data_IF_233465030985
#
_entry.id   IF_233465030985
#
_cell.length_a   1.000
_cell.length_b   1.000
_cell.length_c   1.000
_cell.angle_alpha   90.00
_cell.angle_beta   90.00
_cell.angle_gamma   90.00
#
_symmetry.space_group_name_H-M   'P 1'
#
loop_
_entity.id
_entity.type
_entity.pdbx_description
1 polymer ?
#
# COMPACT_ATOMS: atom_id res chain seq x y z
N UNK A 1 -57.67 -40.82 45.56
CA UNK A 1 -58.39 -42.16 45.46
C UNK A 1 -59.09 -41.99 47.18
N UNK A 2 -60.58 -42.57 46.99
CA UNK A 2 -61.03 -42.10 48.34
C UNK A 2 -62.14 -43.59 48.73
N UNK A 3 -62.33 -44.03 49.17
CA UNK A 3 -63.29 -45.21 49.41
C UNK A 3 -63.37 -46.17 47.71
N UNK A 4 -62.03 -46.58 47.37
CA UNK A 4 -61.95 -47.01 46.06
C UNK A 4 -62.38 -46.21 44.76
N UNK A 5 -62.84 -45.12 44.85
CA UNK A 5 -63.12 -43.97 44.10
C UNK A 5 -62.33 -42.96 43.69
N UNK A 6 -61.89 -42.55 42.29
CA UNK A 6 -60.76 -42.19 41.72
C UNK A 6 -61.38 -40.97 41.84
N UNK A 7 -61.40 -39.62 42.06
CA UNK A 7 -62.43 -38.45 41.50
C UNK A 7 -61.24 -37.26 40.76
N UNK A 8 -61.46 -37.37 39.68
CA UNK A 8 -60.45 -35.66 38.68
C UNK A 8 -61.40 -34.30 38.73
N UNK A 9 -62.18 -34.47 39.68
CA UNK A 9 -62.96 -32.59 39.89
C UNK A 9 -62.88 -32.23 41.19
N UNK A 10 -62.84 -31.10 41.58
CA UNK A 10 -63.54 -30.44 42.51
C UNK A 10 -64.81 -30.69 42.97
N UNK A 11 -65.03 -31.11 44.83
CA UNK A 11 -66.36 -31.07 44.73
C UNK A 11 -66.41 -31.68 46.28
N UNK A 12 -67.80 -31.39 46.51
CA UNK A 12 -67.73 -32.40 47.74
C UNK A 12 -68.61 -33.87 47.39
N UNK A 13 -68.26 -34.81 48.18
CA UNK A 13 -68.89 -36.32 48.00
C UNK A 13 -69.06 -36.90 49.13
N UNK A 14 -69.98 -37.87 49.11
CA UNK A 14 -70.85 -38.32 50.39
C UNK A 14 -70.58 -39.74 49.69
N UNK A 15 -70.08 -40.59 51.25
CA UNK A 15 -70.08 -42.04 51.20
C UNK A 15 -70.79 -42.58 52.02
N UNK A 16 -72.10 -43.37 51.64
CA UNK A 16 -72.93 -43.91 52.29
C UNK A 16 -72.43 -44.92 52.93
N UNK A 17 -72.42 -46.14 54.19
CA UNK A 17 -72.28 -47.31 54.44
C UNK A 17 -72.69 -47.62 55.71
N UNK A 18 -72.88 -48.33 56.12
CA UNK A 18 -72.98 -49.72 56.98
C UNK A 18 -72.36 -49.48 58.29
N UNK A 19 -72.03 -48.82 59.65
CA UNK A 19 -70.43 -49.38 60.30
C UNK A 19 -70.97 -50.38 61.16
N UNK A 20 -69.96 -50.54 62.01
CA UNK A 20 -69.87 -52.15 62.54
C UNK A 20 -70.82 -52.52 63.44
N UNK A 21 -71.56 -51.62 64.28
CA UNK A 21 -72.53 -52.10 64.53
C UNK A 21 -74.32 -51.51 63.89
N UNK A 22 -74.01 -51.57 62.93
CA UNK A 22 -75.37 -51.74 61.83
C UNK A 22 -76.04 -50.39 61.38
N UNK A 23 -75.34 -49.39 62.38
CA UNK A 23 -76.35 -47.58 62.06
C UNK A 23 -75.47 -47.54 60.32
N UNK A 24 -76.65 -46.68 60.12
CA UNK A 24 -76.36 -46.05 58.54
C UNK A 24 -75.10 -45.35 58.95
N UNK A 25 -74.49 -44.88 58.47
CA UNK A 25 -72.94 -43.75 58.32
C UNK A 25 -73.04 -42.89 56.89
N UNK A 26 -72.54 -41.35 57.39
CA UNK A 26 -72.07 -40.80 56.23
C UNK A 26 -70.80 -40.27 56.50
N UNK A 27 -69.77 -40.48 55.59
CA UNK A 27 -68.46 -39.93 55.63
C UNK A 27 -68.77 -38.38 54.50
N UNK A 28 -68.25 -37.32 54.52
CA UNK A 28 -68.12 -36.50 53.66
C UNK A 28 -66.61 -36.18 53.36
N UNK A 29 -66.59 -35.97 51.94
CA UNK A 29 -65.03 -35.24 51.36
C UNK A 29 -65.68 -34.10 50.94
N UNK A 30 -64.60 -32.97 51.32
CA UNK A 30 -64.69 -31.84 50.23
C UNK A 30 -62.95 -32.12 49.79
N UNK A 31 -63.21 -32.14 48.53
CA UNK A 31 -62.08 -32.21 47.60
C UNK A 31 -62.04 -30.88 46.66
N UNK A 32 -60.61 -30.29 47.00
CA UNK A 32 -60.10 -29.43 46.49
C UNK A 32 -59.18 -29.76 45.24
N UNK A 33 -59.47 -29.97 44.09
CA UNK A 33 -58.06 -29.91 43.14
C UNK A 33 -57.53 -28.69 42.07
N UNK A 34 -56.46 -28.18 42.34
CA UNK A 34 -55.81 -27.29 42.17
C UNK A 34 -55.42 -27.79 40.51
N UNK A 35 -56.11 -27.34 39.68
CA UNK A 35 -55.67 -27.30 37.78
C UNK A 35 -53.94 -27.19 37.59
N UNK A 36 -53.65 -27.76 37.01
CA UNK A 36 -51.91 -27.59 36.47
C UNK A 36 -52.28 -26.08 36.01
N UNK A 37 -51.17 -25.37 36.11
CA UNK A 37 -50.64 -23.93 35.40
C UNK A 37 -49.63 -24.66 34.09
N UNK A 38 -50.47 -23.89 33.43
CA UNK A 38 -49.66 -23.97 31.84
C UNK A 38 -49.02 -22.44 31.95
N UNK A 39 -47.81 -22.38 31.48
CA UNK A 39 -47.25 -21.04 30.99
C UNK A 39 -46.46 -21.02 30.06
N UNK A 40 -46.59 -19.91 29.06
CA UNK A 40 -45.84 -19.93 27.82
C UNK A 40 -44.84 -19.04 27.98
N UNK A 41 -43.60 -18.96 27.81
CA UNK A 41 -42.75 -17.73 27.26
C UNK A 41 -42.28 -17.63 26.21
N UNK A 42 -41.65 -16.36 25.91
CA UNK A 42 -40.83 -16.39 24.59
C UNK A 42 -39.68 -15.69 25.22
N UNK A 43 -38.36 -15.62 24.49
CA UNK A 43 -37.35 -15.37 24.86
C UNK A 43 -36.04 -15.48 23.47
N UNK A 44 -35.30 -14.57 23.00
CA UNK A 44 -34.89 -13.94 22.08
C UNK A 44 -33.81 -14.09 21.79
N UNK A 45 -32.58 -14.40 22.06
CA UNK A 45 -31.37 -14.11 22.05
C UNK A 45 -30.51 -13.98 20.70
N UNK A 46 -29.10 -13.46 20.54
CA UNK A 46 -28.10 -13.34 19.71
C UNK A 46 -27.65 -14.97 19.79
N UNK A 47 -27.21 -15.63 18.90
CA UNK A 47 -26.20 -17.01 18.78
C UNK A 47 -24.69 -17.21 19.82
N UNK A 48 -24.17 -15.90 19.77
CA UNK A 48 -23.59 -15.34 20.55
C UNK A 48 -23.32 -15.34 22.18
N UNK A 49 -24.75 -15.30 22.58
CA UNK A 49 -25.43 -15.65 24.05
C UNK A 49 -25.59 -17.22 24.24
N UNK A 50 -25.18 -18.13 23.13
CA UNK A 50 -25.41 -19.48 23.60
C UNK A 50 -24.13 -19.97 24.46
N UNK A 51 -24.34 -20.75 25.31
CA UNK A 51 -25.53 -21.63 25.65
C UNK A 51 -26.55 -20.81 26.57
N UNK A 52 -27.82 -20.47 26.31
CA UNK A 52 -28.62 -19.74 27.07
C UNK A 52 -29.34 -20.96 28.19
N UNK A 53 -28.63 -20.06 29.38
CA UNK A 53 -29.56 -21.27 30.77
C UNK A 53 -30.47 -20.55 30.96
N UNK A 54 -31.67 -21.70 30.97
CA UNK A 54 -33.28 -21.23 31.67
C UNK A 54 -33.09 -22.91 32.37
N UNK A 55 -33.47 -22.44 33.82
CA UNK A 55 -33.27 -23.02 34.79
C UNK A 55 -32.68 -24.28 35.10
N UNK A 56 -32.48 -25.76 35.11
CA UNK A 56 -31.42 -26.82 35.03
C UNK A 56 -31.30 -26.55 33.31
N UNK A 57 -31.27 -26.15 32.40
CA UNK A 57 -31.65 -26.52 31.12
C UNK A 57 -30.19 -25.69 30.57
N UNK A 58 -29.62 -26.10 30.05
CA UNK A 58 -28.62 -25.10 28.54
C UNK A 58 -28.72 -25.73 27.30
N UNK A 59 -29.65 -24.32 26.77
CA UNK A 59 -30.32 -24.33 25.68
C UNK A 59 -29.12 -24.07 24.75
N UNK A 60 -28.66 -24.68 23.66
CA UNK A 60 -27.68 -24.36 22.97
C UNK A 60 -28.03 -24.21 20.95
N UNK A 61 -29.25 -23.38 21.03
CA UNK A 61 -30.36 -23.86 19.61
C UNK A 61 -31.44 -23.42 20.00
N UNK A 62 -32.27 -23.02 18.86
CA UNK A 62 -33.37 -22.37 19.12
C UNK A 62 -34.75 -23.42 19.26
N UNK A 63 -35.44 -23.36 19.74
CA UNK A 63 -36.29 -24.52 20.27
C UNK A 63 -37.37 -24.11 21.37
N UNK A 64 -38.18 -25.35 21.82
CA UNK A 64 -38.93 -25.53 22.86
C UNK A 64 -38.50 -26.18 23.90
N UNK A 65 -38.47 -25.79 25.23
CA UNK A 65 -38.00 -26.02 26.60
C UNK A 65 -39.69 -26.26 27.28
N UNK A 66 -39.41 -27.00 28.18
CA UNK A 66 -40.37 -27.69 29.03
C UNK A 66 -40.27 -27.56 30.31
N UNK A 67 -40.42 -27.03 31.25
CA UNK A 67 -39.90 -27.17 32.83
C UNK A 67 -40.89 -27.44 34.11
N UNK A 68 -41.12 -28.33 34.81
CA UNK A 68 -41.83 -28.58 35.83
C UNK A 68 -41.86 -28.01 37.30
N UNK A 69 -42.45 -26.93 37.35
CA UNK A 69 -42.67 -26.01 39.08
C UNK A 69 -43.44 -26.29 39.43
N UNK A 70 -43.18 -26.79 41.13
CA UNK A 70 -43.81 -27.23 42.25
C UNK A 70 -44.61 -25.68 42.44
N UNK A 71 -45.99 -25.43 42.98
CA UNK A 71 -46.87 -24.50 43.07
C UNK A 71 -46.55 -24.87 44.37
N UNK A 72 -47.18 -23.04 45.23
CA UNK A 72 -47.77 -22.86 46.55
C UNK A 72 -47.73 -24.14 46.79
N UNK A 73 -49.01 -24.21 46.16
CA UNK A 73 -49.84 -25.86 46.73
C UNK A 73 -49.39 -26.99 46.83
N UNK A 74 -47.83 -27.17 46.23
CA UNK A 74 -47.20 -28.44 45.59
C UNK A 74 -48.26 -29.54 45.18
N UNK A 75 -49.28 -28.38 44.18
CA UNK A 75 -49.05 -29.46 42.41
C UNK A 75 -47.86 -28.87 41.47
N UNK A 76 -47.79 -29.51 40.69
CA UNK A 76 -46.75 -29.57 39.53
C UNK A 76 -47.57 -28.16 38.49
N UNK A 77 -46.65 -27.05 38.26
CA UNK A 77 -47.19 -26.56 36.87
C UNK A 77 -46.44 -26.72 35.92
N UNK A 78 -46.27 -26.66 34.70
CA UNK A 78 -45.75 -26.58 33.53
C UNK A 78 -45.28 -25.26 33.21
N UNK A 79 -44.14 -24.98 32.86
CA UNK A 79 -43.78 -23.55 32.40
C UNK A 79 -42.84 -24.03 30.96
N UNK A 80 -43.08 -23.78 29.62
CA UNK A 80 -42.96 -24.02 28.71
C UNK A 80 -41.99 -22.95 28.30
N UNK A 81 -40.95 -22.92 27.56
CA UNK A 81 -40.14 -21.37 27.21
C UNK A 81 -40.09 -21.89 25.04
N UNK A 82 -40.28 -21.25 24.80
CA UNK A 82 -40.11 -20.86 23.32
C UNK A 82 -38.80 -19.76 23.43
N UNK A 83 -37.66 -20.63 22.82
CA UNK A 83 -36.55 -20.03 22.50
C UNK A 83 -35.97 -19.54 20.62
N UNK A 84 -35.82 -18.44 20.84
CA UNK A 84 -35.67 -18.10 18.80
C UNK A 84 -33.99 -17.31 19.30
N UNK A 85 -32.97 -18.55 18.70
CA UNK A 85 -31.46 -17.86 18.58
C UNK A 85 -31.67 -16.95 17.29
N UNK A 86 -31.07 -16.24 16.94
CA UNK A 86 -30.94 -15.10 15.91
C UNK A 86 -29.28 -15.58 15.51
N UNK A 87 -28.86 -16.09 14.14
CA UNK A 87 -27.62 -16.26 13.83
C UNK A 87 -26.79 -14.71 13.16
N UNK A 88 -25.55 -14.47 13.27
CA UNK A 88 -24.94 -13.93 12.37
C UNK A 88 -24.99 -14.23 10.91
N UNK A 89 -25.46 -13.38 9.88
CA UNK A 89 -24.65 -14.07 8.73
C UNK A 89 -23.31 -13.59 8.11
N UNK A 90 -22.87 -14.46 7.60
CA UNK A 90 -21.26 -14.06 7.30
C UNK A 90 -21.50 -13.73 5.72
N UNK A 91 -20.62 -12.73 5.55
CA UNK A 91 -20.41 -12.54 3.80
C UNK A 91 -19.09 -12.34 3.51
N UNK A 92 -18.77 -13.15 2.61
CA UNK A 92 -17.19 -13.32 2.02
C UNK A 92 -16.44 -12.06 0.80
N UNK A 93 -16.03 -11.35 1.12
CA UNK A 93 -15.94 -10.41 0.01
C UNK A 93 -14.04 -10.72 -0.32
N UNK A 94 -14.15 -10.59 -1.66
CA UNK A 94 -12.22 -10.91 -2.08
C UNK A 94 -12.33 -9.81 -3.15
N UNK A 95 -10.99 -8.93 -3.03
CA UNK A 95 -10.95 -8.12 -4.12
C UNK A 95 -9.28 -7.55 -3.99
N UNK A 96 -8.64 -7.16 -5.06
CA UNK A 96 -7.24 -7.19 -5.24
C UNK A 96 -7.19 -5.18 -5.18
N UNK A 97 -6.13 -4.74 -4.48
CA UNK A 97 -6.26 -3.14 -4.60
C UNK A 97 -4.36 -3.06 -4.57
N UNK A 98 -3.96 -1.53 -5.26
CA UNK A 98 -3.16 -1.07 -5.38
C UNK A 98 -2.24 -0.62 -4.10
N UNK A 99 -1.33 -0.75 -4.01
CA UNK A 99 -0.42 -0.47 -2.48
C UNK A 99 -0.84 1.01 -2.17
N UNK A 100 -1.28 1.83 -3.30
CA UNK A 100 -1.11 3.62 -2.77
C UNK A 100 -2.35 4.08 -2.90
N UNK A 101 -3.27 3.24 -3.11
CA UNK A 101 -5.08 3.00 -2.67
C UNK A 101 -5.41 3.26 -1.48
N UNK A 102 -4.40 2.74 -0.34
CA UNK A 102 -4.46 2.72 1.30
C UNK A 102 -4.37 3.98 1.23
N UNK A 103 -5.15 4.23 2.47
CA UNK A 103 -6.47 3.54 3.11
C UNK A 103 -7.99 3.81 2.64
N UNK A 104 -8.47 2.70 2.44
CA UNK A 104 -9.56 2.53 1.40
C UNK A 104 -10.74 2.80 2.74
N UNK A 105 -11.86 3.53 2.25
CA UNK A 105 -13.16 3.47 2.98
C UNK A 105 -14.45 2.60 2.08
N UNK A 106 -15.11 1.79 2.92
CA UNK A 106 -15.64 0.79 2.29
C UNK A 106 -16.90 0.45 3.09
N UNK A 107 -17.99 0.89 2.93
CA UNK A 107 -19.18 0.83 3.63
C UNK A 107 -19.22 1.87 5.22
N UNK A 108 -18.43 2.20 5.29
CA UNK A 108 -18.47 2.95 6.65
C UNK A 108 -17.21 2.29 7.83
N UNK A 109 -16.68 1.06 7.16
CA UNK A 109 -15.33 0.19 7.43
C UNK A 109 -13.81 0.88 6.69
N UNK A 110 -12.89 1.14 7.49
CA UNK A 110 -11.48 1.39 6.81
C UNK A 110 -10.70 0.40 7.49
N UNK A 111 -9.73 0.44 6.04
CA UNK A 111 -8.95 -0.84 5.53
C UNK A 111 -7.39 -0.50 5.57
N UNK A 112 -6.63 -0.18 6.50
CA UNK A 112 -5.29 0.30 6.01
C UNK A 112 -4.13 -0.79 5.71
N UNK A 113 -4.27 -2.00 5.50
CA UNK A 113 -3.57 -3.01 4.63
C UNK A 113 -4.30 -3.76 4.37
N UNK A 114 -3.64 -4.89 3.36
CA UNK A 114 -4.22 -5.42 2.53
C UNK A 114 -4.28 -7.11 4.16
N UNK A 115 -4.80 -7.92 3.36
CA UNK A 115 -5.27 -9.26 4.54
C UNK A 115 -6.52 -9.44 5.15
N UNK A 116 -7.14 -10.72 5.34
CA UNK A 116 -8.46 -10.45 5.92
C UNK A 116 -8.52 -9.74 7.16
N UNK A 117 -9.97 -9.10 7.19
CA UNK A 117 -10.44 -8.55 7.95
C UNK A 117 -11.82 -8.95 8.04
N UNK A 118 -11.72 -8.49 9.32
CA UNK A 118 -13.82 -8.86 9.60
C UNK A 118 -14.34 -7.74 10.56
N UNK A 119 -15.40 -6.90 9.73
CA UNK A 119 -15.90 -6.11 9.87
C UNK A 119 -17.34 -6.40 10.77
N UNK A 120 -18.23 -5.81 11.89
CA UNK A 120 -19.44 -6.58 12.17
C UNK A 120 -20.36 -5.01 12.16
N UNK A 121 -21.39 -5.29 11.50
CA UNK A 121 -22.55 -4.64 11.62
C UNK A 121 -23.52 -4.87 12.31
N UNK A 122 -24.32 -3.96 13.42
CA UNK A 122 -25.65 -4.13 14.13
C UNK A 122 -26.57 -3.54 13.54
N UNK A 123 -27.46 -3.94 13.13
CA UNK A 123 -28.41 -3.00 12.24
C UNK A 123 -29.85 -3.00 13.02
N UNK A 124 -30.42 -3.67 14.40
CA UNK A 124 -31.39 -4.16 14.92
C UNK A 124 -31.30 -3.20 16.40
N UNK A 125 -32.38 -2.61 16.82
CA UNK A 125 -32.98 -2.86 18.31
C UNK A 125 -32.59 -3.94 19.48
N UNK A 126 -32.73 -5.08 18.96
CA UNK A 126 -32.07 -6.12 19.83
C UNK A 126 -31.00 -6.67 19.84
N UNK A 127 -30.25 -6.30 18.76
CA UNK A 127 -28.41 -6.52 18.83
C UNK A 127 -27.92 -7.58 17.94
N UNK A 128 -28.65 -8.79 17.25
CA UNK A 128 -28.70 -9.61 17.08
C UNK A 128 -28.76 -10.01 15.84
N UNK A 129 -29.10 -9.07 14.65
CA UNK A 129 -29.04 -8.52 13.43
C UNK A 129 -27.18 -8.34 13.42
N UNK A 130 -26.77 -9.18 13.68
CA UNK A 130 -24.95 -8.77 13.48
C UNK A 130 -24.73 -9.32 12.03
N UNK A 131 -24.22 -8.32 10.98
CA UNK A 131 -23.82 -8.89 9.54
C UNK A 131 -22.97 -9.00 9.76
N UNK A 132 -21.72 -10.36 9.81
CA UNK A 132 -20.42 -10.48 9.81
C UNK A 132 -19.98 -10.54 8.26
N UNK A 133 -19.19 -9.18 8.02
CA UNK A 133 -18.23 -9.12 6.57
C UNK A 133 -16.58 -9.53 7.04
N UNK A 134 -16.68 -10.49 6.02
CA UNK A 134 -15.11 -10.77 6.17
C UNK A 134 -14.68 -10.69 4.93
N UNK A 135 -13.81 -9.53 4.67
CA UNK A 135 -12.71 -9.13 3.58
C UNK A 135 -11.64 -9.57 3.84
N UNK A 136 -11.26 -9.74 2.33
CA UNK A 136 -9.96 -10.39 1.56
C UNK A 136 -9.37 -9.61 0.87
N UNK A 137 -8.81 -8.42 1.42
CA UNK A 137 -7.83 -7.33 0.14
C UNK A 137 -6.33 -8.10 -0.21
N UNK A 138 -6.21 -8.04 -1.26
CA UNK A 138 -4.66 -8.88 -2.16
C UNK A 138 -4.33 -7.64 -2.32
N UNK A 139 -2.92 -7.48 -1.81
CA UNK A 139 -2.18 -6.33 -2.27
C UNK A 139 -1.53 -6.74 -3.88
N UNK A 140 -1.65 -5.69 -4.59
CA UNK A 140 -1.43 -5.30 -5.78
C UNK A 140 0.04 -4.78 -5.85
N UNK A 141 1.23 -5.11 -5.71
CA UNK A 141 2.36 -4.45 -5.58
C UNK A 141 2.69 -3.20 -6.57
N UNK A 142 2.69 -2.00 -6.54
CA UNK A 142 3.29 -1.42 -7.34
C UNK A 142 4.66 -1.95 -7.99
N UNK A 143 4.74 -1.94 -8.92
CA UNK A 143 6.09 -2.26 -10.21
C UNK A 143 6.96 -1.33 -10.69
N UNK A 144 8.55 -0.64 -10.01
CA UNK A 144 8.71 0.19 -10.33
C UNK A 144 10.26 -0.56 -11.77
N UNK A 145 9.93 0.14 -12.73
CA UNK A 145 10.87 -0.23 -13.64
C UNK A 145 11.56 0.98 -14.02
N UNK A 146 13.12 0.31 -14.34
CA UNK A 146 14.03 1.30 -14.43
C UNK A 146 14.59 0.79 -16.04
N UNK A 147 14.46 2.00 -17.10
CA UNK A 147 15.05 1.86 -18.43
C UNK A 147 16.20 3.07 -18.58
N UNK A 148 17.11 2.49 -19.58
CA UNK A 148 17.95 3.76 -20.22
C UNK A 148 18.23 3.67 -21.13
N UNK A 149 18.15 4.98 -22.23
CA UNK A 149 17.65 5.40 -23.45
C UNK A 149 19.08 6.07 -23.78
N UNK A 150 20.08 5.88 -24.25
CA UNK A 150 21.19 6.57 -24.76
C UNK A 150 21.14 6.96 -25.92
N UNK A 151 21.14 8.39 -26.59
CA UNK A 151 20.79 8.99 -27.51
C UNK A 151 22.34 9.63 -28.19
N UNK A 152 22.50 10.02 -29.10
CA UNK A 152 22.82 10.60 -29.69
C UNK A 152 22.22 12.23 -30.32
N UNK A 153 23.09 13.19 -30.69
CA UNK A 153 22.22 14.38 -31.26
C UNK A 153 21.60 14.09 -32.02
N UNK A 154 22.31 13.66 -33.49
CA UNK A 154 21.81 13.45 -34.49
C UNK A 154 20.14 12.11 -34.34
N UNK A 155 19.88 11.91 -33.29
CA UNK A 155 18.89 10.90 -33.02
C UNK A 155 17.66 11.89 -32.49
N UNK A 156 18.00 12.83 -32.52
CA UNK A 156 16.48 13.74 -32.06
C UNK A 156 16.41 14.13 -32.98
N UNK A 157 14.63 14.35 -33.19
CA UNK A 157 13.65 14.06 -31.97
C UNK A 157 13.84 13.05 -32.55
N UNK A 158 13.90 11.88 -30.96
CA UNK A 158 12.99 10.75 -31.17
C UNK A 158 11.91 10.19 -29.93
N UNK A 159 11.43 9.46 -31.35
CA UNK A 159 9.93 9.18 -30.71
C UNK A 159 9.90 8.09 -29.29
N UNK A 160 9.63 7.72 -28.45
CA UNK A 160 9.38 7.29 -27.19
C UNK A 160 7.94 6.38 -27.31
N UNK A 161 8.20 5.45 -27.70
CA UNK A 161 7.27 4.41 -27.88
C UNK A 161 6.35 4.13 -26.70
N UNK A 162 6.64 3.86 -25.57
CA UNK A 162 5.93 3.38 -24.57
C UNK A 162 5.68 4.93 -23.86
N UNK A 163 6.10 6.14 -23.70
CA UNK A 163 5.48 7.39 -23.56
C UNK A 163 4.68 8.18 -24.58
N UNK A 164 4.71 7.69 -25.80
CA UNK A 164 4.09 8.30 -27.10
C UNK A 164 4.07 9.86 -27.05
N UNK A 165 5.69 9.93 -26.66
CA UNK A 165 6.07 11.26 -26.48
C UNK A 165 7.07 11.60 -27.86
N UNK A 166 7.83 12.69 -28.49
CA UNK A 166 8.70 13.10 -28.77
C UNK A 166 9.98 13.64 -27.77
N UNK A 167 10.74 13.13 -27.41
CA UNK A 167 12.13 14.06 -27.43
C UNK A 167 12.68 14.77 -28.13
N UNK A 168 13.02 16.09 -28.04
CA UNK A 168 13.16 16.87 -29.01
C UNK A 168 14.64 18.64 -28.68
N UNK A 169 14.80 17.84 -27.38
CA UNK A 169 16.16 18.63 -26.87
C UNK A 169 16.46 18.11 -25.69
N UNK A 170 17.61 17.80 -25.26
CA UNK A 170 18.18 17.24 -24.51
C UNK A 170 19.59 18.31 -24.13
N UNK A 171 19.28 18.84 -22.93
CA UNK A 171 20.31 19.94 -22.26
C UNK A 171 21.80 19.19 -22.00
N UNK A 172 21.62 18.27 -20.86
CA UNK A 172 22.38 17.81 -20.01
C UNK A 172 21.81 15.96 -19.80
N UNK A 173 22.77 14.97 -19.00
CA UNK A 173 22.20 13.72 -18.17
C UNK A 173 20.88 13.64 -17.84
N UNK A 174 19.72 13.48 -18.05
CA UNK A 174 18.93 14.13 -17.36
C UNK A 174 17.49 12.95 -17.37
N UNK A 175 17.10 12.93 -16.16
CA UNK A 175 16.73 11.28 -15.64
C UNK A 175 14.66 11.90 -16.28
N UNK A 176 14.12 11.16 -16.95
CA UNK A 176 12.43 11.41 -17.17
C UNK A 176 12.35 10.25 -16.41
N UNK A 177 11.27 10.87 -15.29
CA UNK A 177 10.14 9.82 -14.28
C UNK A 177 8.57 10.07 -15.31
N UNK A 178 8.21 9.60 -15.18
CA UNK A 178 6.78 8.81 -16.20
C UNK A 178 5.86 7.50 -15.32
N UNK A 179 4.42 7.56 -15.37
CA UNK A 179 3.79 6.89 -15.10
C UNK A 179 3.36 6.18 -16.02
N UNK A 180 2.85 4.63 -16.27
CA UNK A 180 2.56 3.86 -17.16
C UNK A 180 1.25 3.14 -16.40
N UNK A 181 0.24 3.40 -17.27
CA UNK A 181 -1.01 2.12 -16.49
C UNK A 181 -0.96 0.91 -16.94
N UNK A 182 -0.25 0.27 -15.83
CA UNK A 182 -0.11 -1.39 -16.53
C UNK A 182 -1.83 -2.03 -16.74
N UNK A 183 -2.05 -2.98 -17.51
CA UNK A 183 -3.22 -3.70 -17.49
C UNK A 183 -3.82 -4.32 -16.40
N UNK A 184 -3.46 -4.15 -15.51
CA UNK A 184 -4.22 -4.20 -14.03
C UNK A 184 -4.59 -3.09 -12.84
N UNK A 185 -5.11 -2.21 -13.46
CA UNK A 185 -5.23 -0.76 -13.04
C UNK A 185 -4.90 -0.79 -12.40
N UNK A 186 -3.92 -0.84 -11.43
CA UNK A 186 -2.31 -0.28 -10.81
C UNK A 186 -1.54 -0.13 -11.65
N UNK A 187 -1.14 1.82 -11.46
CA UNK A 187 0.01 2.65 -12.37
C UNK A 187 1.23 1.68 -11.82
N UNK A 188 1.92 1.76 -12.85
CA UNK A 188 3.73 0.90 -13.05
C UNK A 188 4.23 2.20 -12.80
N UNK A 189 5.37 2.27 -12.09
CA UNK A 189 6.39 3.36 -12.26
C UNK A 189 7.48 3.28 -13.07
N UNK A 190 7.50 3.80 -14.40
CA UNK A 190 8.58 4.00 -15.15
C UNK A 190 9.33 5.07 -15.30
N UNK A 191 10.99 4.68 -14.29
CA UNK A 191 11.76 5.65 -14.95
C UNK A 191 12.96 5.32 -16.05
N UNK A 192 12.84 6.37 -17.00
CA UNK A 192 13.76 6.51 -18.20
C UNK A 192 14.80 7.81 -17.99
N UNK A 193 15.65 6.75 -17.75
CA UNK A 193 17.35 8.02 -17.68
C UNK A 193 17.30 7.71 -19.55
N UNK A 194 17.70 8.96 -19.61
CA UNK A 194 18.28 9.45 -21.08
C UNK A 194 19.54 10.25 -20.76
N UNK A 195 20.78 9.37 -21.30
CA UNK A 195 21.46 10.05 -21.51
C UNK A 195 22.10 10.13 -22.78
N UNK A 196 22.54 11.39 -22.76
CA UNK A 196 23.63 11.53 -24.87
C UNK A 196 24.83 11.15 -24.25
N UNK A 197 25.21 10.06 -25.31
CA UNK A 197 26.47 9.93 -25.54
C UNK A 197 27.06 10.51 -26.88
N UNK A 198 27.95 11.46 -25.75
CA UNK A 198 28.68 12.41 -27.27
C UNK A 198 29.71 10.69 -27.77
N UNK A 199 29.23 10.14 -28.47
CA UNK A 199 30.52 9.31 -29.60
C UNK A 199 31.05 10.38 -29.93
N UNK A 200 31.68 10.98 -29.69
CA UNK A 200 32.56 12.00 -29.98
C UNK A 200 33.98 11.36 -31.01
N UNK A 201 33.29 10.86 -32.25
CA UNK A 201 34.27 11.08 -32.99
C UNK A 201 33.67 12.11 -34.35
N UNK A 202 33.63 13.55 -33.49
CA UNK A 202 34.72 14.36 -34.59
C UNK A 202 35.55 14.01 -35.14
N UNK A 203 35.55 13.38 -36.30
CA UNK A 203 36.50 13.52 -37.09
C UNK A 203 36.65 14.58 -37.85
N UNK A 204 36.56 15.77 -37.07
CA UNK A 204 37.65 16.73 -37.46
C UNK A 204 39.11 16.59 -37.77
N UNK A 205 40.40 16.60 -38.92
CA UNK A 205 40.89 16.86 -38.82
C UNK A 205 41.41 17.62 -37.80
N UNK A 206 41.22 17.79 -36.45
CA UNK A 206 41.76 18.85 -35.45
C UNK A 206 42.88 19.08 -35.28
N UNK A 207 43.70 19.70 -36.21
CA UNK A 207 44.86 19.90 -36.49
C UNK A 207 45.53 19.93 -34.82
N UNK A 208 46.15 19.69 -34.11
CA UNK A 208 46.34 19.70 -32.93
C UNK A 208 48.03 20.90 -33.10
N UNK A 209 47.40 21.75 -32.12
CA UNK A 209 48.85 22.68 -32.02
C UNK A 209 49.88 22.19 -30.86
N UNK A 210 51.11 22.39 -32.60
CA UNK A 210 52.69 21.95 -31.94
C UNK A 210 52.89 22.97 -31.09
N UNK A 211 53.58 22.67 -30.32
CA UNK A 211 54.62 23.26 -29.52
C UNK A 211 56.27 22.57 -29.76
N UNK A 212 57.27 23.01 -29.64
CA UNK A 212 58.43 22.68 -29.84
C UNK A 212 59.59 23.35 -29.85
N UNK A 213 60.38 23.40 -29.32
CA UNK A 213 60.98 22.44 -28.31
C UNK A 213 60.48 22.25 -26.93
N UNK A 214 59.92 21.48 -26.41
CA UNK A 214 59.06 21.27 -25.32
C UNK A 214 59.89 20.39 -24.15
N UNK A 215 60.37 20.39 -23.03
CA UNK A 215 61.12 21.86 -22.66
C UNK A 215 61.82 22.90 -23.11
N UNK A 216 62.12 23.88 -23.42
CA UNK A 216 62.81 24.84 -23.67
C UNK A 216 63.84 26.13 -22.94
N UNK A 217 64.68 26.48 -23.42
CA UNK A 217 65.61 27.05 -22.73
C UNK A 217 65.73 28.54 -23.44
N UNK A 218 65.41 28.97 -24.56
CA UNK A 218 65.91 30.27 -25.15
C UNK A 218 64.38 30.22 -26.17
N UNK A 219 64.01 29.34 -27.00
CA UNK A 219 63.23 29.92 -27.99
C UNK A 219 62.06 28.72 -27.94
N UNK A 220 61.07 28.78 -28.54
CA UNK A 220 59.93 27.69 -28.84
C UNK A 220 59.01 28.06 -29.97
N UNK A 221 58.93 27.41 -31.13
CA UNK A 221 57.86 27.23 -32.04
C UNK A 221 56.53 27.18 -31.73
N UNK A 222 55.48 27.70 -32.21
CA UNK A 222 54.06 27.42 -32.48
C UNK A 222 53.63 27.63 -33.37
N UNK A 223 53.21 25.96 -34.00
CA UNK A 223 52.58 24.87 -35.46
C UNK A 223 51.34 25.35 -34.82
N UNK A 224 50.15 26.51 -36.31
CA UNK A 224 48.78 26.10 -36.04
C UNK A 224 48.25 27.16 -37.00
N UNK A 225 47.00 25.90 -37.60
CA UNK A 225 46.58 27.31 -38.94
C UNK A 225 46.01 28.63 -38.55
N UNK A 226 46.36 29.42 -39.14
CA UNK A 226 45.59 30.71 -39.17
C UNK A 226 45.86 31.81 -38.41
N UNK A 227 47.17 31.93 -37.39
CA UNK A 227 47.28 32.41 -35.84
C UNK A 227 46.61 33.67 -35.99
N UNK A 228 45.72 34.24 -35.20
CA UNK A 228 45.44 35.51 -35.20
C UNK A 228 46.26 36.45 -34.19
N UNK A 229 46.16 35.52 -32.83
CA UNK A 229 47.38 36.16 -31.72
C UNK A 229 47.49 34.21 -31.19
N UNK A 230 49.36 35.04 -29.78
CA UNK A 230 49.70 34.35 -29.11
C UNK A 230 49.48 34.93 -27.91
N UNK A 231 49.13 33.87 -26.72
CA UNK A 231 48.89 34.59 -25.83
C UNK A 231 49.42 33.69 -24.36
N UNK A 232 50.47 34.02 -23.58
CA UNK A 232 51.58 33.57 -22.59
C UNK A 232 51.05 33.63 -21.39
N UNK A 233 50.06 32.67 -20.54
CA UNK A 233 50.04 32.94 -19.23
C UNK A 233 50.40 31.68 -18.14
N UNK A 234 50.65 32.58 -17.24
CA UNK A 234 51.10 31.78 -15.94
C UNK A 234 50.18 30.55 -15.78
N UNK A 235 50.75 29.51 -15.03
CA UNK A 235 50.04 28.40 -14.25
C UNK A 235 48.75 29.01 -13.75
N UNK A 236 48.85 29.88 -13.18
CA UNK A 236 47.48 30.10 -12.18
C UNK A 236 46.82 31.88 -12.99
N UNK A 237 46.95 31.67 -14.48
CA UNK A 237 46.14 31.77 -15.38
C UNK A 237 46.38 33.79 -15.54
N UNK A 238 47.31 33.92 -15.25
CA UNK A 238 47.37 35.46 -15.29
C UNK A 238 48.01 35.60 -16.82
N UNK A 239 47.91 36.64 -17.55
CA UNK A 239 47.94 36.86 -18.92
C UNK A 239 49.60 37.86 -18.65
N UNK A 240 50.58 37.09 -19.43
CA UNK A 240 51.87 37.83 -19.34
C UNK A 240 52.05 37.97 -20.47
N UNK A 241 52.23 37.58 -21.50
CA UNK A 241 52.41 38.00 -23.00
C UNK A 241 51.27 38.41 -23.77
N UNK A 242 51.14 38.91 -24.99
CA UNK A 242 49.93 38.51 -25.51
C UNK A 242 51.03 39.34 -27.42
N UNK A 243 50.97 38.35 -28.14
CA UNK A 243 51.68 38.24 -29.27
C UNK A 243 50.93 38.46 -30.85
N UNK A 244 50.38 39.52 -31.31
CA UNK A 244 49.65 39.78 -32.54
C UNK A 244 50.61 38.98 -34.29
N UNK A 245 49.55 38.28 -34.47
CA UNK A 245 50.24 37.15 -35.72
C UNK A 245 49.78 37.86 -36.71
N UNK A 246 50.15 37.74 -38.02
CA UNK A 246 49.62 38.17 -39.23
C UNK A 246 49.52 36.73 -39.91
N UNK A 247 48.38 35.59 -39.45
CA UNK A 247 48.25 34.45 -40.05
C UNK A 247 49.18 33.65 -40.46
N UNK A 248 50.18 33.33 -40.37
CA UNK A 248 51.48 32.55 -40.14
C UNK A 248 51.26 30.89 -40.07
N UNK A 249 51.62 29.82 -40.10
CA UNK A 249 51.53 29.10 -39.68
C UNK A 249 52.73 28.45 -38.85
N UNK A 250 53.36 28.89 -38.66
CA UNK A 250 54.66 28.80 -37.57
C UNK A 250 55.01 30.08 -36.61
N UNK A 251 55.13 30.17 -35.86
CA UNK A 251 55.62 31.64 -34.76
C UNK A 251 57.04 31.19 -33.91
N UNK A 252 57.83 31.89 -33.82
CA UNK A 252 59.18 31.83 -32.97
C UNK A 252 58.96 33.13 -31.42
N UNK A 253 59.09 32.14 -30.34
CA UNK A 253 59.33 32.73 -29.19
C UNK A 253 60.09 33.17 -28.47
N UNK A 254 60.56 34.23 -27.96
CA UNK A 254 61.49 34.17 -27.27
C UNK A 254 61.28 34.04 -25.68
N UNK A 255 61.70 33.25 -25.34
CA UNK A 255 61.24 32.98 -23.99
C UNK A 255 62.41 33.26 -22.43
N UNK A 256 63.30 33.71 -23.00
CA UNK A 256 65.03 34.17 -22.48
C UNK A 256 64.39 35.49 -21.19
N UNK A 257 63.47 35.99 -21.36
CA UNK A 257 62.86 37.10 -20.54
C UNK A 257 61.80 37.22 -19.56
N UNK A 258 62.19 35.23 -18.92
CA UNK A 258 60.87 34.52 -18.94
C UNK A 258 61.31 34.01 -17.75
N UNK A 259 61.01 33.73 -16.23
CA UNK A 259 61.40 32.70 -15.02
C UNK A 259 61.32 31.18 -15.24
N UNK A 260 62.02 30.70 -15.07
CA UNK A 260 62.06 29.07 -15.17
C UNK A 260 60.30 28.61 -14.45
N UNK A 261 60.12 27.57 -15.04
CA UNK A 261 58.37 27.64 -14.85
C UNK A 261 57.86 26.90 -15.70
N UNK A 262 56.47 26.70 -15.65
CA UNK A 262 55.57 25.95 -16.09
C UNK A 262 54.98 26.96 -17.02
N UNK A 263 54.22 27.18 -18.11
CA UNK A 263 53.20 28.49 -18.84
C UNK A 263 52.20 27.97 -19.67
N UNK A 264 51.35 28.57 -20.09
CA UNK A 264 50.36 28.32 -21.04
C UNK A 264 50.14 28.62 -21.79
N UNK A 265 50.48 28.12 -23.05
CA UNK A 265 50.43 29.07 -24.64
C UNK A 265 49.41 28.64 -24.82
N UNK A 266 48.14 29.73 -24.69
CA UNK A 266 46.95 30.26 -25.79
C UNK A 266 47.05 30.93 -27.67
N UNK A 267 46.49 29.91 -28.37
CA UNK A 267 46.39 30.63 -29.67
C UNK A 267 45.22 31.06 -30.11
N UNK A 268 45.05 31.76 -30.57
CA UNK A 268 43.56 31.71 -30.95
C UNK A 268 43.74 32.35 -32.52
N UNK A 269 42.95 31.28 -33.26
CA UNK A 269 42.97 31.24 -34.97
C UNK A 269 41.62 31.40 -35.41
N UNK A 270 41.18 31.30 -36.24
CA UNK A 270 40.00 31.29 -37.13
C UNK A 270 38.94 30.03 -36.99
N UNK A 271 39.92 29.01 -36.67
CA UNK A 271 39.68 27.59 -36.18
C UNK A 271 39.08 27.36 -35.08
N UNK A 272 39.43 28.47 -34.25
CA UNK A 272 39.11 27.63 -32.86
C UNK A 272 40.15 28.65 -31.82
N UNK A 273 40.51 28.05 -30.48
CA UNK A 273 41.24 28.20 -29.34
C UNK A 273 41.92 27.32 -28.99
N UNK A 274 43.03 26.96 -28.91
CA UNK A 274 44.02 25.87 -28.64
C UNK A 274 45.11 26.52 -27.55
N UNK A 275 44.95 25.65 -26.56
CA UNK A 275 46.38 25.64 -25.25
C UNK A 275 46.85 24.64 -25.04
N UNK A 276 48.56 24.80 -25.03
CA UNK A 276 49.19 23.72 -24.33
C UNK A 276 49.77 24.28 -23.05
N UNK A 277 50.33 23.46 -22.42
CA UNK A 277 51.85 23.67 -21.21
C UNK A 277 53.16 23.71 -21.91
N UNK A 278 53.66 24.28 -21.89
CA UNK A 278 55.16 24.90 -21.69
C UNK A 278 55.66 25.13 -20.61
N UNK A 279 57.25 24.45 -20.86
CA UNK A 279 57.90 24.57 -19.58
C UNK A 279 59.32 24.96 -20.25
N UNK A 280 59.67 26.21 -19.38
CA UNK A 280 60.79 26.85 -19.69
C UNK A 280 61.90 26.44 -18.86
N UNK A 281 62.80 26.39 -19.12
CA UNK A 281 64.25 26.17 -18.35
C UNK A 281 65.35 27.31 -18.69
N UNK A 282 65.85 28.31 -18.25
CA UNK A 282 67.05 28.72 -18.30
C UNK A 282 68.03 28.16 -18.19
N UNK A 283 69.20 28.25 -19.02
CA UNK A 283 70.22 28.17 -18.50
C UNK A 283 71.31 28.46 -18.51
#
# INVERSE_FOLDING_TARGET
TWHGTTYTTSGTYTHNYTNAQGCPSTDTLHLTIHPKALTDLTDTICSSDLPYHWHSHALTQSGSCTDTLATVHGCDSIVTLHLTVFYADTFYLKDSICENEFPISWNGAYFDSAGTQTVTYTTNYYGCEEMVLVMTLSLIPIKETFDSLYLTVSELPYYVESLHTYITEVISDTTYTFYRLDSHDCDSIIHLFVSIVDVGVESFEKQDMIVYPNPASEIIHVKYKDIDRIQIFSITGQLLHTIPCEGEEIYTIPLSNMADGSYLICVKSKEGRQARKIINIIK
#
